data_IF_164491720275
#
_entry.id   IF_164491720275
#
_cell.length_a   1.000
_cell.length_b   1.000
_cell.length_c   1.000
_cell.angle_alpha   90.00
_cell.angle_beta   90.00
_cell.angle_gamma   90.00
#
_symmetry.space_group_name_H-M   'P 1'
#
loop_
_entity.id
_entity.type
_entity.pdbx_description
1 polymer ?
#
# COMPACT_ATOMS: atom_id res chain seq x y z
N UNK A 1 -5.25 45.77 -24.02
CA UNK A 1 -6.03 44.58 -24.21
C UNK A 1 -5.39 43.50 -23.45
N UNK A 2 -6.57 42.93 -22.39
CA UNK A 2 -5.66 42.06 -21.95
C UNK A 2 -5.72 40.73 -22.26
N UNK A 3 -4.83 39.86 -21.92
CA UNK A 3 -4.68 38.37 -22.04
C UNK A 3 -4.00 37.65 -20.66
N UNK A 4 -4.93 37.65 -19.45
CA UNK A 4 -5.28 36.22 -19.10
C UNK A 4 -4.84 34.92 -19.83
N UNK A 5 -3.84 34.34 -18.96
CA UNK A 5 -3.55 33.01 -19.99
C UNK A 5 -3.47 32.33 -18.15
N UNK A 6 -5.00 32.23 -18.10
CA UNK A 6 -4.96 31.05 -17.20
C UNK A 6 -4.53 29.87 -17.52
N UNK A 7 -3.47 29.28 -16.26
CA UNK A 7 -3.00 28.12 -16.44
C UNK A 7 -3.86 27.29 -15.51
N UNK A 8 -4.56 26.24 -15.77
CA UNK A 8 -4.96 24.89 -14.87
C UNK A 8 -4.06 23.99 -15.28
N UNK A 9 -4.02 23.15 -14.27
CA UNK A 9 -3.65 21.81 -14.20
C UNK A 9 -1.62 22.09 -13.76
N UNK A 10 -2.17 21.97 -12.11
CA UNK A 10 -1.53 21.12 -11.39
C UNK A 10 -2.02 19.93 -11.50
N UNK A 11 -0.99 19.22 -12.62
CA UNK A 11 -1.02 17.67 -13.35
C UNK A 11 -0.55 16.96 -11.61
N UNK A 12 -1.16 16.65 -11.15
CA UNK A 12 -0.96 15.16 -10.13
C UNK A 12 -0.37 14.50 -11.51
N UNK A 13 1.17 14.37 -11.47
CA UNK A 13 1.69 13.53 -12.72
C UNK A 13 1.44 12.38 -11.31
N UNK A 14 0.30 11.81 -11.88
CA UNK A 14 0.75 10.01 -11.57
C UNK A 14 2.02 9.52 -12.74
N UNK A 15 3.13 9.76 -12.39
CA UNK A 15 4.12 9.14 -13.53
C UNK A 15 3.71 7.73 -13.68
N UNK A 16 3.57 6.86 -14.63
CA UNK A 16 2.92 5.38 -14.58
C UNK A 16 4.98 4.82 -14.44
N UNK A 17 5.08 4.48 -13.55
CA UNK A 17 6.11 4.07 -13.06
C UNK A 17 6.20 3.13 -14.56
N UNK A 18 7.45 2.80 -14.50
CA UNK A 18 8.02 1.73 -15.57
C UNK A 18 7.99 0.37 -14.67
N UNK A 19 8.53 -0.72 -15.41
CA UNK A 19 8.85 -2.07 -15.06
C UNK A 19 9.93 -2.03 -14.12
N UNK A 20 11.03 -1.64 -14.54
CA UNK A 20 12.47 -0.97 -14.59
C UNK A 20 12.59 -0.20 -13.26
N UNK A 21 11.73 1.20 -13.06
CA UNK A 21 11.51 1.68 -11.78
C UNK A 21 11.32 0.86 -10.63
N UNK A 22 9.92 0.38 -10.61
CA UNK A 22 9.68 -0.30 -10.11
C UNK A 22 10.53 -1.63 -9.33
N UNK A 23 11.59 -2.15 -10.10
CA UNK A 23 12.20 -3.01 -9.26
C UNK A 23 13.56 -2.46 -9.06
N UNK A 24 13.87 -1.48 -9.00
CA UNK A 24 14.42 -0.62 -8.23
C UNK A 24 14.07 0.53 -6.66
N UNK A 25 12.45 0.80 -7.19
CA UNK A 25 12.33 1.35 -5.87
C UNK A 25 11.76 0.56 -4.78
N UNK A 26 11.61 -0.56 -4.72
CA UNK A 26 11.10 -1.06 -3.89
C UNK A 26 12.37 -2.19 -3.18
N UNK A 27 13.21 -2.19 -3.70
CA UNK A 27 13.77 -2.50 -2.52
C UNK A 27 14.31 -1.01 -1.40
N UNK A 28 14.43 0.20 -2.10
CA UNK A 28 14.87 0.92 -1.28
C UNK A 28 13.49 0.56 -0.34
N UNK A 29 12.22 1.10 -0.56
CA UNK A 29 11.09 1.34 0.30
C UNK A 29 10.99 0.26 1.42
N UNK A 30 11.37 -0.95 0.93
CA UNK A 30 11.53 -2.14 1.81
C UNK A 30 12.83 -1.77 2.84
N UNK A 31 13.72 -1.47 2.78
CA UNK A 31 14.79 -0.70 3.60
C UNK A 31 14.16 0.21 4.52
N UNK A 32 13.24 1.35 4.45
CA UNK A 32 12.97 2.34 4.69
C UNK A 32 11.69 1.72 5.83
N UNK A 33 11.23 0.99 4.94
CA UNK A 33 10.21 0.06 6.35
C UNK A 33 10.76 -0.79 7.16
N UNK A 34 12.14 -1.32 7.20
CA UNK A 34 12.69 -2.07 7.95
C UNK A 34 13.63 -1.06 8.67
N UNK A 35 13.82 0.24 9.06
CA UNK A 35 14.10 0.76 9.31
C UNK A 35 13.94 1.13 11.00
N UNK A 36 14.60 1.39 11.45
CA UNK A 36 14.52 1.96 12.88
C UNK A 36 13.72 3.51 12.64
N UNK A 37 13.59 4.12 11.78
CA UNK A 37 13.32 4.96 11.60
C UNK A 37 11.24 5.36 11.35
N UNK A 38 10.80 5.19 12.16
CA UNK A 38 9.29 5.44 12.07
C UNK A 38 8.68 6.22 10.85
N UNK A 39 9.33 7.36 10.99
CA UNK A 39 8.78 8.70 9.94
C UNK A 39 9.02 8.17 7.99
N UNK A 40 9.92 7.26 8.22
CA UNK A 40 9.82 6.16 6.68
C UNK A 40 8.67 5.83 6.34
N UNK A 41 8.06 4.85 7.26
CA UNK A 41 7.32 3.92 7.01
C UNK A 41 6.03 4.17 6.90
N UNK A 42 5.36 5.36 7.13
CA UNK A 42 4.08 5.99 6.28
C UNK A 42 4.27 6.38 4.93
N UNK A 43 5.30 7.18 4.31
CA UNK A 43 5.34 7.54 3.14
C UNK A 43 5.42 6.29 2.34
N UNK A 44 6.63 5.34 2.69
CA UNK A 44 6.95 4.39 2.16
C UNK A 44 5.84 3.66 1.77
N UNK A 45 4.98 2.85 2.76
CA UNK A 45 3.67 2.38 2.61
C UNK A 45 2.80 2.77 1.61
N UNK A 46 2.66 4.12 1.69
CA UNK A 46 2.00 4.94 0.86
C UNK A 46 2.80 4.65 -0.99
N UNK A 47 3.89 4.93 -1.36
CA UNK A 47 4.52 4.54 -2.29
C UNK A 47 4.10 2.96 -2.87
N UNK A 48 4.14 2.00 -2.12
CA UNK A 48 3.83 0.95 -1.99
C UNK A 48 2.86 -0.01 -2.53
N UNK A 49 1.69 1.17 -1.59
CA UNK A 49 0.15 1.37 -2.20
C UNK A 49 -0.18 1.52 -3.71
N UNK A 50 0.60 2.70 -4.08
CA UNK A 50 0.34 3.46 -5.60
C UNK A 50 1.22 2.21 -6.17
N UNK A 51 2.11 1.29 -6.30
CA UNK A 51 2.89 0.48 -7.19
C UNK A 51 2.08 -0.74 -7.42
N UNK A 52 1.29 -1.13 -6.08
CA UNK A 52 0.38 -2.04 -6.16
C UNK A 52 -0.81 -1.55 -6.51
N UNK A 53 -1.27 -1.08 -7.04
CA UNK A 53 -2.84 -0.41 -7.27
C UNK A 53 -2.31 -0.18 -8.64
N UNK A 54 -1.31 0.31 -9.41
CA UNK A 54 -1.05 0.62 -10.88
C UNK A 54 -0.58 -0.98 -11.19
N UNK A 55 0.16 -2.23 -10.54
CA UNK A 55 -0.25 -3.03 -11.33
C UNK A 55 -0.89 -4.49 -10.90
N UNK A 56 -1.59 -4.27 -11.44
CA UNK A 56 -2.89 -5.29 -11.88
C UNK A 56 -2.48 -6.86 -11.12
N UNK A 57 -1.35 -7.41 -12.01
CA UNK A 57 -0.88 -8.79 -12.11
C UNK A 57 0.70 -8.35 -11.15
N UNK A 58 -0.06 -8.44 -9.57
CA UNK A 58 1.32 -7.95 -8.74
C UNK A 58 1.55 -9.33 -8.14
N UNK A 59 1.66 -10.35 -8.63
CA UNK A 59 1.99 -11.98 -7.68
C UNK A 59 3.28 -11.76 -7.93
N UNK A 60 3.78 -11.87 -8.81
CA UNK A 60 5.54 -11.76 -8.85
C UNK A 60 6.20 -11.40 -8.47
N UNK A 61 5.95 -9.99 -7.99
CA UNK A 61 6.20 -8.96 -7.31
C UNK A 61 6.20 -8.80 -5.56
N UNK A 62 4.76 -9.38 -5.15
CA UNK A 62 4.52 -10.14 -4.03
C UNK A 62 5.42 -11.54 -3.49
N UNK A 63 6.26 -12.30 -4.12
CA UNK A 63 6.59 -13.63 -4.25
C UNK A 63 7.47 -12.95 -4.03
N UNK A 64 8.40 -12.27 -4.71
CA UNK A 64 9.85 -12.33 -5.00
C UNK A 64 10.52 -10.86 -3.94
N UNK A 65 9.97 -9.79 -3.42
CA UNK A 65 10.11 -9.29 -2.15
C UNK A 65 9.39 -9.62 -1.04
N UNK A 66 8.89 -10.94 -0.78
CA UNK A 66 7.90 -11.83 0.02
C UNK A 66 7.40 -10.23 1.11
N UNK A 67 6.77 -9.79 0.34
CA UNK A 67 5.58 -8.84 1.07
C UNK A 67 4.41 -8.98 2.12
N UNK A 68 3.98 -9.76 2.34
CA UNK A 68 3.07 -10.44 3.08
C UNK A 68 3.58 -10.21 4.67
N UNK A 69 5.12 -11.15 4.88
CA UNK A 69 5.49 -11.05 6.11
C UNK A 69 6.10 -9.35 6.64
N UNK A 70 6.56 -8.93 5.36
CA UNK A 70 6.91 -7.22 5.75
C UNK A 70 5.73 -6.63 6.14
N UNK A 71 4.41 -6.57 5.66
CA UNK A 71 2.98 -6.06 5.99
C UNK A 71 2.59 -6.27 7.48
N UNK A 72 2.85 -7.74 7.60
CA UNK A 72 2.35 -8.28 8.78
C UNK A 72 2.74 -7.88 10.18
N UNK A 73 4.04 -7.12 9.80
CA UNK A 73 4.87 -6.51 10.87
C UNK A 73 3.99 -5.06 11.66
N UNK A 74 3.23 -4.57 10.77
CA UNK A 74 2.79 -3.34 11.15
C UNK A 74 0.93 -3.99 11.00
N UNK A 75 0.98 -5.14 11.10
CA UNK A 75 -0.53 -5.35 10.95
C UNK A 75 -0.99 -6.24 12.54
N UNK A 76 0.16 -6.36 12.80
CA UNK A 76 0.27 -6.23 15.02
C UNK A 76 0.22 -5.30 15.62
N UNK A 77 0.19 -4.22 14.96
CA UNK A 77 -0.23 -3.03 15.97
C UNK A 77 -1.38 -2.82 16.32
N UNK A 78 -0.87 -2.79 17.70
CA UNK A 78 -2.32 -2.42 18.67
C UNK A 78 -2.99 -0.79 18.50
N UNK A 79 -2.38 0.02 18.06
CA UNK A 79 -2.82 1.11 18.23
C UNK A 79 -2.91 1.15 16.54
N UNK A 80 -3.99 1.28 16.14
CA UNK A 80 -4.73 1.86 14.61
C UNK A 80 -4.35 2.87 14.42
N UNK A 81 -2.70 2.90 14.10
CA UNK A 81 -2.15 4.30 13.63
C UNK A 81 -2.32 3.85 11.81
N UNK A 82 -1.66 5.18 11.28
CA UNK A 82 -1.44 5.26 9.65
C UNK A 82 -1.05 4.02 8.80
N UNK A 83 0.01 3.35 9.40
CA UNK A 83 0.80 2.04 9.44
C UNK A 83 0.07 1.19 9.30
N UNK A 84 -1.05 0.75 9.98
CA UNK A 84 -1.87 -0.61 10.82
C UNK A 84 -2.76 -0.14 9.53
N UNK A 85 -3.08 0.71 9.00
CA UNK A 85 -4.19 1.09 7.70
C UNK A 85 -3.24 0.78 6.67
N UNK A 86 -3.02 1.46 6.00
CA UNK A 86 -1.83 1.43 4.89
C UNK A 86 -1.63 -0.13 4.57
N UNK A 87 -0.54 -0.82 5.58
CA UNK A 87 -0.47 -2.36 5.68
C UNK A 87 -1.45 -3.04 5.39
N UNK A 88 -2.82 -3.52 6.28
CA UNK A 88 -3.84 -3.72 5.93
C UNK A 88 -4.58 -3.75 4.75
N UNK A 89 -4.51 -2.14 4.51
CA UNK A 89 -5.05 -2.11 3.07
C UNK A 89 -4.19 -2.80 1.71
N UNK A 90 -3.02 -2.54 1.62
CA UNK A 90 -1.96 -3.50 0.68
C UNK A 90 -2.17 -4.85 0.51
N UNK A 91 -2.50 -5.56 1.62
CA UNK A 91 -2.70 -6.59 2.05
C UNK A 91 -3.52 -7.27 1.64
N UNK A 92 -4.81 -6.57 1.88
CA UNK A 92 -6.21 -6.90 1.31
C UNK A 92 -6.54 -6.89 -0.29
N UNK A 93 -5.59 -5.27 -0.65
CA UNK A 93 -5.40 -5.40 -2.35
C UNK A 93 -5.13 -6.52 -3.01
N UNK A 94 -4.00 -6.88 -2.86
CA UNK A 94 -3.11 -7.74 -3.07
C UNK A 94 -3.81 -9.66 -2.86
N UNK A 95 -4.69 -9.59 -1.87
CA UNK A 95 -5.49 -10.98 -1.68
C UNK A 95 -6.48 -10.83 -2.83
N UNK A 96 -7.35 -9.60 -2.33
CA UNK A 96 -8.20 -10.07 -3.76
C UNK A 96 -7.98 -9.74 -4.99
N UNK A 97 -6.61 -9.09 -5.37
CA UNK A 97 -6.22 -9.26 -7.14
C UNK A 97 -5.44 -10.87 -6.86
N UNK A 98 -4.71 -11.51 -6.49
CA UNK A 98 -3.70 -12.79 -6.68
C UNK A 98 -4.73 -13.73 -6.83
N UNK A 99 -6.22 -13.69 -6.40
CA UNK A 99 -6.95 -14.68 -6.35
C UNK A 99 -6.57 -15.63 -5.34
N UNK A 100 -6.92 -15.22 -4.03
CA UNK A 100 -6.50 -16.09 -2.70
C UNK A 100 -7.65 -17.08 -2.54
N UNK A 101 -6.84 -18.30 -2.87
CA UNK A 101 -7.76 -20.00 -2.07
C UNK A 101 -7.25 -19.59 -1.21
N UNK A 102 -7.26 -18.96 -0.07
CA UNK A 102 -6.68 -19.15 1.46
C UNK A 102 -7.77 -17.86 1.30
N UNK A 103 -9.01 -18.65 1.97
CA UNK A 103 -10.33 -18.21 2.66
C UNK A 103 -9.77 -18.12 3.79
N UNK A 104 -8.85 -17.63 4.01
CA UNK A 104 -8.48 -17.08 5.73
C UNK A 104 -8.25 -15.32 5.76
N UNK A 105 -9.81 -15.22 4.48
CA UNK A 105 -9.73 -13.87 4.26
C UNK A 105 -10.04 -12.85 5.51
N UNK A 106 -9.24 -12.06 5.95
CA UNK A 106 -9.17 -11.22 7.46
C UNK A 106 -10.81 -10.16 7.26
N UNK A 107 -11.50 -10.73 6.32
CA UNK A 107 -12.83 -9.84 6.03
C UNK A 107 -13.83 -10.00 7.34
N UNK A 108 -13.13 -11.69 8.07
CA UNK A 108 -14.25 -11.52 9.54
C UNK A 108 -13.42 -10.39 10.69
N UNK A 109 -12.53 -10.02 10.52
CA UNK A 109 -11.91 -9.42 11.99
C UNK A 109 -12.49 -7.60 11.77
N UNK A 110 -12.69 -7.49 10.60
CA UNK A 110 -13.20 -6.05 10.55
C UNK A 110 -14.32 -5.67 10.40
N UNK A 111 -14.99 -6.38 9.93
CA UNK A 111 -16.70 -6.74 10.20
C UNK A 111 -17.21 -6.68 11.20
N UNK A 112 -16.30 -7.33 12.36
CA UNK A 112 -17.22 -8.02 13.74
C UNK A 112 -16.44 -6.83 14.57
N UNK A 113 -15.67 -5.97 14.27
CA UNK A 113 -14.68 -4.86 15.35
C UNK A 113 -15.69 -3.73 14.86
N UNK A 114 -16.62 -3.36 13.97
CA UNK A 114 -17.48 -2.01 13.69
C UNK A 114 -18.80 -2.42 14.42
N UNK A 115 -19.28 -3.68 14.28
CA UNK A 115 -20.37 -4.34 15.01
C UNK A 115 -20.48 -3.87 15.85
N UNK A 116 -19.80 -4.74 16.83
CA UNK A 116 -19.56 -4.35 18.22
C UNK A 116 -19.58 -3.02 18.87
N UNK A 117 -19.29 -1.60 18.28
CA UNK A 117 -19.59 -0.37 18.71
C UNK A 117 -21.08 -0.04 18.45
N UNK A 118 -21.77 -0.42 17.79
CA UNK A 118 -23.45 0.12 17.42
C UNK A 118 -24.18 -0.32 18.19
N UNK A 119 -24.32 -1.65 19.10
CA UNK A 119 -25.38 -2.06 19.50
C UNK A 119 -24.93 -2.49 21.25
#
# INVERSE_FOLDING_TARGET
MEKSTFRPDQTAQSVAMTGSDVSTIIPHLIQDLESDNKNLHAPALRQLLEIILDNLENKDLVLKYKLMPLLNKFAGNVEKNEEFVLSTTISHVIGVRNGSDDKMILAGAATESIIQTIF
#
